data_IF_974083814992
#
_entry.id   IF_974083814992
#
_cell.length_a   1.000
_cell.length_b   1.000
_cell.length_c   1.000
_cell.angle_alpha   90.00
_cell.angle_beta   90.00
_cell.angle_gamma   90.00
#
_symmetry.space_group_name_H-M   'P 1'
#
loop_
_entity.id
_entity.type
_entity.pdbx_description
1 polymer ?
#
# COMPACT_ATOMS: atom_id res chain seq x y z
N UNK A 1 -5.03 -19.96 -13.70
CA UNK A 1 -4.20 -19.65 -15.32
C UNK A 1 -3.41 -18.35 -15.34
N UNK A 2 -2.55 -17.97 -15.77
CA UNK A 2 -2.12 -16.44 -15.85
C UNK A 2 -1.49 -16.11 -17.24
N UNK A 3 -1.58 -14.70 -17.92
CA UNK A 3 -1.32 -14.91 -19.08
C UNK A 3 0.28 -14.54 -19.70
N UNK A 4 0.35 -14.07 -20.77
CA UNK A 4 1.21 -14.34 -21.49
C UNK A 4 1.89 -12.60 -21.16
N UNK A 5 3.39 -12.43 -21.28
CA UNK A 5 4.36 -11.09 -21.59
C UNK A 5 4.37 -10.84 -22.48
N UNK A 6 3.62 -9.73 -23.14
CA UNK A 6 3.82 -9.23 -24.58
C UNK A 6 4.97 -8.21 -24.39
N UNK A 7 5.28 -7.78 -25.25
CA UNK A 7 6.44 -6.44 -26.15
C UNK A 7 4.89 -5.38 -25.64
N UNK A 8 5.25 -4.11 -26.15
CA UNK A 8 4.76 -3.04 -26.15
C UNK A 8 3.32 -2.49 -27.37
N UNK A 9 4.22 -3.63 -28.40
CA UNK A 9 3.60 -3.81 -29.72
C UNK A 9 2.64 -5.15 -29.60
N UNK A 10 1.95 -5.14 -28.45
CA UNK A 10 1.41 -7.03 -28.01
C UNK A 10 1.73 -7.96 -29.13
N UNK A 11 2.71 -8.08 -28.88
CA UNK A 11 3.78 -9.30 -29.70
C UNK A 11 4.48 -10.36 -28.63
N UNK A 12 4.18 -11.76 -28.98
CA UNK A 12 5.48 -11.85 -27.81
C UNK A 12 6.94 -11.87 -27.74
N UNK A 13 6.89 -11.63 -26.16
CA UNK A 13 8.55 -11.42 -26.53
C UNK A 13 9.51 -12.87 -26.61
N UNK A 14 10.41 -12.42 -27.11
CA UNK A 14 11.56 -13.28 -27.74
C UNK A 14 12.95 -13.20 -27.36
N UNK A 15 13.68 -14.21 -27.89
CA UNK A 15 14.95 -13.54 -27.64
C UNK A 15 15.37 -13.20 -28.98
N UNK A 16 15.02 -14.11 -29.88
CA UNK A 16 15.51 -14.18 -31.15
C UNK A 16 15.34 -12.79 -31.98
N UNK A 17 13.97 -12.34 -31.84
CA UNK A 17 13.65 -10.99 -32.06
C UNK A 17 14.11 -9.62 -32.00
N UNK A 18 14.68 -9.90 -30.56
CA UNK A 18 15.64 -8.74 -30.01
C UNK A 18 14.53 -8.00 -29.28
N UNK A 19 13.23 -8.17 -28.80
CA UNK A 19 11.88 -7.49 -28.10
C UNK A 19 11.63 -8.24 -26.84
N UNK A 20 12.87 -8.82 -26.07
CA UNK A 20 12.58 -9.22 -24.86
C UNK A 20 13.71 -8.49 -23.55
N UNK A 21 13.09 -7.76 -22.89
CA UNK A 21 13.57 -7.68 -21.49
C UNK A 21 13.54 -8.72 -20.74
N UNK A 22 14.93 -8.93 -20.03
CA UNK A 22 15.07 -10.45 -19.35
C UNK A 22 14.93 -9.88 -17.81
N UNK A 23 14.45 -10.37 -17.02
CA UNK A 23 13.62 -9.98 -15.60
C UNK A 23 15.16 -9.44 -14.64
N UNK A 24 16.47 -10.15 -15.18
CA UNK A 24 17.54 -9.52 -14.48
C UNK A 24 18.15 -8.46 -14.49
N UNK A 25 17.74 -7.69 -16.07
CA UNK A 25 18.06 -6.06 -16.73
C UNK A 25 17.01 -5.51 -15.87
N UNK A 26 15.74 -5.67 -15.85
CA UNK A 26 14.71 -4.52 -14.73
C UNK A 26 15.04 -4.37 -13.35
N UNK A 27 15.47 -6.01 -12.55
CA UNK A 27 15.25 -6.04 -11.39
C UNK A 27 17.23 -5.37 -11.04
N UNK A 28 17.81 -5.19 -12.29
CA UNK A 28 19.33 -4.54 -11.78
C UNK A 28 18.75 -3.13 -11.73
N UNK A 29 17.88 -2.30 -12.93
CA UNK A 29 17.56 -0.94 -12.71
C UNK A 29 16.59 -0.76 -11.74
N UNK A 30 15.13 -1.31 -11.62
CA UNK A 30 14.55 -0.73 -11.01
C UNK A 30 14.18 -1.62 -9.27
N UNK A 31 14.76 -2.78 -9.35
CA UNK A 31 14.76 -3.41 -7.89
C UNK A 31 13.43 -4.46 -8.35
N UNK A 32 13.98 -5.65 -7.11
CA UNK A 32 12.84 -7.15 -7.74
C UNK A 32 11.45 -6.16 -6.63
N UNK A 33 10.87 -5.65 -6.17
CA UNK A 33 9.95 -5.23 -5.62
C UNK A 33 9.46 -4.61 -6.36
N UNK A 34 9.65 -3.78 -7.54
CA UNK A 34 9.06 -2.47 -8.36
C UNK A 34 8.55 -3.24 -9.22
N UNK A 35 9.61 -4.86 -9.64
CA UNK A 35 9.11 -5.82 -11.24
C UNK A 35 7.83 -6.63 -10.38
N UNK A 36 7.98 -6.85 -9.40
CA UNK A 36 7.18 -7.86 -8.48
C UNK A 36 5.61 -6.99 -8.30
N UNK A 37 5.73 -5.50 -7.94
CA UNK A 37 4.79 -4.88 -7.81
C UNK A 37 3.88 -4.74 -9.34
N UNK A 38 4.90 -3.85 -10.44
CA UNK A 38 4.00 -3.84 -11.35
C UNK A 38 3.37 -5.28 -11.90
N UNK A 39 4.46 -6.10 -12.20
CA UNK A 39 3.36 -7.80 -12.54
C UNK A 39 2.34 -8.17 -11.63
N UNK A 40 2.75 -8.07 -10.74
CA UNK A 40 0.74 -7.75 -9.89
C UNK A 40 0.11 -7.13 -9.65
N UNK A 41 0.09 -5.25 -10.51
CA UNK A 41 -0.82 -4.31 -10.90
C UNK A 41 -1.43 -5.14 -11.95
N UNK A 42 -0.63 -5.44 -13.30
CA UNK A 42 -0.74 -6.11 -14.77
C UNK A 42 -1.32 -7.41 -14.79
N UNK A 43 -1.26 -8.28 -13.87
CA UNK A 43 -2.07 -9.39 -13.99
C UNK A 43 -3.02 -9.87 -13.63
N UNK A 44 -3.95 -9.64 -14.93
CA UNK A 44 -5.34 -9.90 -14.34
C UNK A 44 -6.14 -11.18 -15.00
N UNK A 45 -5.39 -12.32 -15.23
CA UNK A 45 -5.19 -13.94 -15.68
C UNK A 45 -5.23 -13.74 -16.86
N UNK A 46 -5.34 -12.96 -17.61
CA UNK A 46 -5.06 -12.71 -19.44
C UNK A 46 -3.27 -12.20 -19.99
N UNK A 47 -2.75 -12.16 -21.54
CA UNK A 47 -2.43 -11.37 -21.56
C UNK A 47 -1.66 -9.93 -21.58
N UNK A 48 -0.77 -9.61 -20.66
CA UNK A 48 -0.39 -8.35 -20.52
C UNK A 48 0.61 -7.98 -21.35
N UNK A 49 1.03 -6.87 -21.62
CA UNK A 49 1.83 -5.67 -22.59
C UNK A 49 2.57 -5.20 -21.33
N UNK A 50 3.84 -5.55 -21.16
CA UNK A 50 4.85 -5.04 -20.05
C UNK A 50 5.11 -3.60 -20.91
N UNK A 51 5.25 -2.76 -20.21
CA UNK A 51 6.02 -1.34 -20.24
C UNK A 51 6.97 -1.11 -19.13
N UNK A 52 7.99 -1.11 -19.34
CA UNK A 52 8.98 -0.72 -18.12
C UNK A 52 9.02 0.91 -17.73
N UNK A 53 8.27 1.92 -18.57
CA UNK A 53 7.84 3.10 -18.46
C UNK A 53 6.89 3.43 -17.43
N UNK A 54 6.10 2.09 -17.12
CA UNK A 54 5.64 2.25 -15.30
C UNK A 54 5.92 1.99 -14.65
N UNK A 55 7.64 1.42 -14.98
CA UNK A 55 8.22 1.80 -13.48
C UNK A 55 8.35 2.74 -12.92
N UNK A 56 8.36 4.42 -13.50
CA UNK A 56 8.17 5.19 -12.81
C UNK A 56 7.15 5.84 -12.28
N UNK A 57 5.64 5.20 -12.24
CA UNK A 57 4.56 4.88 -11.37
C UNK A 57 4.89 4.19 -10.32
N UNK A 58 5.27 2.71 -10.60
CA UNK A 58 5.88 2.30 -9.10
C UNK A 58 6.67 3.00 -7.94
N UNK A 59 7.29 3.16 -8.80
CA UNK A 59 8.58 4.35 -8.46
C UNK A 59 7.77 5.60 -7.22
N UNK A 60 7.02 6.27 -8.01
CA UNK A 60 6.46 7.42 -6.74
C UNK A 60 5.23 6.92 -5.46
N UNK A 61 5.21 5.65 -6.21
CA UNK A 61 3.99 4.86 -4.98
C UNK A 61 4.96 4.71 -3.72
N UNK A 62 5.90 3.79 -4.43
CA UNK A 62 7.41 3.66 -3.53
C UNK A 62 7.50 4.88 -2.34
N UNK A 63 7.83 5.86 -3.32
CA UNK A 63 8.73 7.28 -2.63
C UNK A 63 7.43 7.87 -1.95
N UNK A 64 5.90 7.63 -2.10
CA UNK A 64 4.93 8.10 -1.19
C UNK A 64 5.27 7.48 0.18
N UNK A 65 4.99 5.98 -0.20
CA UNK A 65 5.36 5.30 1.20
C UNK A 65 6.48 5.55 1.74
N UNK A 66 7.72 5.72 1.68
CA UNK A 66 8.70 6.29 1.77
C UNK A 66 8.54 7.98 2.52
N UNK A 67 7.40 8.52 2.23
CA UNK A 67 7.49 10.28 2.53
C UNK A 67 6.85 10.12 3.82
N UNK A 68 5.82 8.78 3.83
CA UNK A 68 4.41 8.95 4.82
C UNK A 68 5.54 8.10 6.26
N UNK A 69 6.33 7.47 5.92
CA UNK A 69 7.00 6.49 7.08
C UNK A 69 7.97 8.08 7.61
N UNK A 70 8.60 8.35 7.06
CA UNK A 70 9.65 9.67 7.05
C UNK A 70 8.54 10.59 7.91
N UNK A 71 7.15 10.85 7.57
CA UNK A 71 6.50 11.76 8.23
C UNK A 71 5.94 10.99 9.36
N UNK A 72 5.59 10.24 9.68
CA UNK A 72 5.13 9.43 10.82
C UNK A 72 6.03 9.09 11.65
N UNK A 73 7.56 8.70 11.65
CA UNK A 73 8.66 9.01 12.42
C UNK A 73 9.10 10.23 12.85
N UNK A 74 8.59 11.23 12.82
CA UNK A 74 9.17 12.14 13.05
C UNK A 74 8.14 12.66 14.51
N UNK A 75 6.88 11.49 14.22
CA UNK A 75 6.04 12.00 15.33
C UNK A 75 6.54 11.30 16.80
N UNK A 76 5.76 12.01 17.92
CA UNK A 76 6.08 11.16 19.26
C UNK A 76 5.78 9.93 19.30
N UNK A 77 6.87 9.41 19.99
CA UNK A 77 6.37 8.05 20.32
C UNK A 77 5.51 8.20 21.76
N UNK A 78 4.64 7.87 21.53
CA UNK A 78 3.80 7.94 22.74
C UNK A 78 3.11 6.74 23.24
N UNK A 79 2.70 6.51 23.98
CA UNK A 79 1.75 4.88 24.51
C UNK A 79 0.33 5.60 24.65
N UNK A 80 -0.16 7.44 24.37
CA UNK A 80 -1.35 7.52 24.77
C UNK A 80 -2.22 7.17 23.72
N UNK A 81 -3.42 6.21 24.05
CA UNK A 81 -4.46 6.36 23.99
C UNK A 81 -4.86 7.74 23.17
N UNK A 82 -5.82 7.67 22.01
CA UNK A 82 -5.99 9.07 21.82
C UNK A 82 -7.38 9.55 22.51
N UNK A 83 -7.75 10.87 22.87
CA UNK A 83 -8.59 10.69 24.19
C UNK A 83 -9.56 11.24 23.26
N UNK A 84 -9.92 11.81 21.99
CA UNK A 84 -11.31 11.84 21.23
C UNK A 84 -10.39 11.68 19.73
N UNK A 85 -11.88 10.86 18.89
CA UNK A 85 -11.85 11.52 17.23
C UNK A 85 -12.50 12.29 16.81
N UNK A 86 -12.31 13.32 16.61
CA UNK A 86 -12.57 14.05 15.23
C UNK A 86 -13.18 13.80 14.30
N UNK A 87 -13.91 14.29 13.25
CA UNK A 87 -14.87 13.27 12.07
C UNK A 87 -13.98 13.28 11.35
N UNK A 88 -12.86 13.92 11.10
CA UNK A 88 -11.80 13.46 9.77
C UNK A 88 -11.34 11.87 10.68
N UNK A 89 -10.53 11.79 11.51
CA UNK A 89 -10.33 10.70 11.82
C UNK A 89 -11.44 9.42 12.35
N UNK A 90 -12.57 9.77 12.36
CA UNK A 90 -13.42 8.54 12.56
C UNK A 90 -13.80 8.04 10.83
N UNK A 91 -13.56 9.12 9.61
CA UNK A 91 -13.82 9.00 8.41
C UNK A 91 -12.74 8.55 8.27
N UNK A 92 -11.45 8.35 8.32
CA UNK A 92 -9.94 7.90 7.96
C UNK A 92 -10.43 5.67 8.46
N UNK A 93 -10.21 6.09 9.87
CA UNK A 93 -11.18 5.22 10.46
C UNK A 93 -11.62 3.68 9.97
N UNK A 94 -12.92 4.68 8.99
CA UNK A 94 -14.03 4.31 8.60
C UNK A 94 -13.58 3.54 6.93
N UNK A 95 -12.92 4.29 6.48
CA UNK A 95 -12.25 4.22 5.42
C UNK A 95 -10.91 2.92 5.20
N UNK A 96 -10.50 2.81 6.23
CA UNK A 96 -9.07 2.02 6.46
C UNK A 96 -9.89 0.60 6.56
N UNK A 97 -10.68 0.27 7.50
CA UNK A 97 -11.40 -0.87 8.19
C UNK A 97 -12.09 -1.30 6.62
N UNK A 98 -12.89 -0.51 5.70
CA UNK A 98 -13.33 -0.49 4.32
C UNK A 98 -12.29 -1.65 3.42
N UNK A 99 -10.75 -0.63 3.62
CA UNK A 99 -9.46 -1.29 3.11
C UNK A 99 -9.47 -2.63 3.30
N UNK A 100 -9.11 -2.77 5.15
CA UNK A 100 -9.02 -4.24 5.53
C UNK A 100 -9.89 -5.36 4.99
N UNK A 101 -11.46 -5.21 4.82
CA UNK A 101 -11.98 -5.68 4.63
C UNK A 101 -12.11 -6.02 3.01
N UNK A 102 -12.08 -5.33 1.98
CA UNK A 102 -11.69 -5.41 0.62
C UNK A 102 -10.37 -6.50 0.37
N UNK A 103 -9.09 -6.41 0.50
CA UNK A 103 -7.87 -6.34 0.90
C UNK A 103 -8.20 -7.88 1.28
N UNK A 104 -8.44 -8.53 2.07
CA UNK A 104 -8.75 -9.56 2.67
C UNK A 104 -9.49 -10.77 1.66
N UNK A 105 -10.68 -9.83 1.10
CA UNK A 105 -11.45 -10.81 0.34
C UNK A 105 -10.35 -10.70 -1.80
N UNK A 106 -9.70 -9.92 -1.42
CA UNK A 106 -9.02 -9.75 -2.91
C UNK A 106 -7.92 -10.87 -2.82
N UNK A 107 -7.46 -10.92 -1.88
CA UNK A 107 -6.42 -11.98 -1.43
C UNK A 107 -6.63 -13.63 -1.21
N UNK A 108 -8.16 -13.69 -0.60
CA UNK A 108 -8.87 -14.70 -0.63
C UNK A 108 -9.59 -15.51 -1.73
N UNK A 109 -9.33 -14.34 -2.98
CA UNK A 109 -10.02 -14.52 -4.22
C UNK A 109 -8.54 -14.23 -5.59
N UNK A 110 -7.24 -14.28 -4.61
CA UNK A 110 -5.93 -14.28 -5.44
C UNK A 110 -6.28 -12.97 -6.79
N UNK A 111 -7.05 -12.02 -6.20
CA UNK A 111 -6.94 -10.87 -7.44
C UNK A 111 -5.95 -9.76 -6.80
N UNK A 112 -4.73 -10.28 -7.13
CA UNK A 112 -3.55 -9.20 -6.89
C UNK A 112 -3.51 -7.81 -7.21
N UNK A 113 -4.39 -7.94 -8.48
CA UNK A 113 -4.17 -6.39 -9.21
C UNK A 113 -5.43 -5.35 -8.36
N UNK A 114 -6.25 -6.16 -7.71
CA UNK A 114 -7.40 -5.68 -6.92
C UNK A 114 -6.80 -5.16 -5.74
N UNK A 115 -5.94 -5.75 -4.71
CA UNK A 115 -4.92 -5.36 -3.60
C UNK A 115 -4.46 -4.29 -4.01
N UNK A 116 -3.47 -3.74 -5.28
CA UNK A 116 -2.70 -2.62 -5.72
C UNK A 116 -3.54 -1.54 -5.12
N UNK A 117 -5.22 -1.71 -6.61
CA UNK A 117 -6.16 -0.76 -7.14
C UNK A 117 -6.51 0.08 -5.37
N UNK A 118 -6.94 -0.76 -4.49
CA UNK A 118 -7.30 -0.68 -3.44
C UNK A 118 -6.49 0.10 -2.36
N UNK A 119 -5.29 -0.44 -2.29
CA UNK A 119 -3.95 0.01 -1.87
C UNK A 119 -3.66 1.57 -2.53
N UNK A 120 -3.53 1.92 -3.34
CA UNK A 120 -3.12 2.56 -4.36
C UNK A 120 -4.27 4.09 -3.84
N UNK A 121 -5.11 3.46 -4.30
CA UNK A 121 -6.98 4.43 -3.94
C UNK A 121 -6.59 5.21 -2.25
N UNK A 122 -6.49 4.21 -1.05
CA UNK A 122 -6.15 4.88 0.07
C UNK A 122 -4.92 5.54 0.09
N UNK A 123 -3.88 5.29 -0.17
CA UNK A 123 -2.62 5.36 -0.08
C UNK A 123 -2.31 6.72 -0.55
N UNK A 124 -2.85 7.33 -1.61
CA UNK A 124 -2.98 8.02 -2.39
C UNK A 124 -4.04 9.16 -1.98
N UNK A 125 -5.18 9.29 -2.05
CA UNK A 125 -6.14 9.90 -2.15
C UNK A 125 -7.14 9.73 -0.63
N UNK A 126 -7.24 8.65 0.15
CA UNK A 126 -7.61 9.05 1.50
C UNK A 126 -6.23 9.30 2.56
N UNK A 127 -5.56 8.84 2.29
CA UNK A 127 -4.37 8.84 3.47
C UNK A 127 -3.50 9.96 2.94
N UNK A 128 -2.78 10.17 2.04
CA UNK A 128 -1.79 11.29 1.65
C UNK A 128 -2.68 12.68 1.46
N UNK A 129 -3.35 12.64 0.47
CA UNK A 129 -4.36 13.84 -0.23
C UNK A 129 -5.27 14.54 1.04
N UNK A 130 -5.71 14.01 2.11
CA UNK A 130 -7.12 13.92 2.24
C UNK A 130 -6.47 14.10 3.75
N UNK A 131 -6.53 12.91 4.32
CA UNK A 131 -6.47 12.76 5.73
C UNK A 131 -4.71 13.42 6.45
N UNK A 132 -4.29 13.42 5.45
CA UNK A 132 -2.63 14.06 6.23
C UNK A 132 -2.95 15.40 5.75
N UNK A 133 -3.54 16.04 5.02
CA UNK A 133 -3.41 17.09 5.47
C UNK A 133 -4.46 17.71 6.09
N UNK A 134 -5.59 17.46 6.93
CA UNK A 134 -6.26 17.32 7.42
C UNK A 134 -5.85 18.34 9.06
N UNK A 135 -4.77 16.95 9.18
CA UNK A 135 -4.34 16.91 10.56
C UNK A 135 -2.68 17.64 11.19
N UNK A 136 -2.75 18.03 9.67
CA UNK A 136 -1.46 19.00 10.06
C UNK A 136 -0.79 19.69 11.28
N UNK A 137 -1.92 20.30 11.63
CA UNK A 137 -1.54 21.07 12.75
C UNK A 137 -1.57 20.18 14.27
N UNK A 138 -2.39 19.33 14.42
CA UNK A 138 -2.18 18.25 15.24
C UNK A 138 -1.80 16.68 14.59
N UNK A 139 -1.06 16.41 14.02
CA UNK A 139 -0.09 15.18 13.72
C UNK A 139 -0.15 14.49 14.54
N UNK A 140 0.70 14.93 16.11
CA UNK A 140 1.15 14.20 17.43
C UNK A 140 0.00 13.88 18.21
N UNK A 141 -1.46 14.49 18.04
CA UNK A 141 -2.33 13.70 18.61
C UNK A 141 -3.20 12.51 18.06
N UNK A 142 -2.64 12.24 16.93
CA UNK A 142 -3.30 10.85 15.80
C UNK A 142 -2.14 10.19 15.34
N UNK A 143 -0.61 10.18 16.27
CA UNK A 143 0.38 9.81 16.32
C UNK A 143 -0.16 7.88 15.80
N UNK A 144 -1.10 7.64 17.15
CA UNK A 144 -1.28 5.89 16.82
C UNK A 144 -1.94 5.64 16.27
N UNK A 145 -3.31 6.76 15.43
CA UNK A 145 -3.42 5.87 14.48
C UNK A 145 -2.80 5.90 13.23
N UNK A 146 -1.90 6.68 12.83
CA UNK A 146 -0.89 6.59 11.66
C UNK A 146 -0.03 5.59 11.69
N UNK A 147 0.41 5.25 12.72
CA UNK A 147 1.33 4.22 13.36
C UNK A 147 0.26 2.87 12.53
N UNK A 148 -0.79 2.46 13.70
CA UNK A 148 -1.99 1.71 13.41
C UNK A 148 -2.27 1.26 11.33
N UNK A 149 -2.45 1.95 10.94
CA UNK A 149 -2.56 2.36 9.74
C UNK A 149 -1.28 1.50 8.76
N UNK A 150 -0.23 2.75 9.32
CA UNK A 150 1.49 2.43 8.67
C UNK A 150 1.40 0.60 8.78
N UNK A 151 1.16 -0.18 9.61
CA UNK A 151 1.51 -1.00 9.93
C UNK A 151 0.85 -1.73 9.37
N UNK A 152 -0.65 -1.98 9.17
CA UNK A 152 -1.61 -2.41 8.16
C UNK A 152 -1.12 -2.64 6.88
N UNK A 153 -0.66 -1.56 6.58
CA UNK A 153 -0.59 -1.36 4.94
C UNK A 153 0.79 -1.54 4.60
N UNK A 154 1.72 -1.63 5.53
CA UNK A 154 2.90 -2.63 4.92
C UNK A 154 2.33 -4.42 4.92
N UNK A 155 1.67 -4.51 6.12
CA UNK A 155 0.95 -6.14 6.06
C UNK A 155 0.46 -6.13 4.77
N UNK A 156 -0.55 -5.62 4.08
CA UNK A 156 -0.97 -5.45 2.72
C UNK A 156 0.22 -5.59 1.48
N UNK A 157 0.91 -5.02 1.70
CA UNK A 157 2.09 -4.54 0.68
C UNK A 157 3.35 -6.03 0.46
N UNK A 158 3.30 -6.57 2.01
CA UNK A 158 4.09 -7.84 1.98
C UNK A 158 4.21 -8.90 1.43
N UNK A 159 2.90 -9.61 1.32
CA UNK A 159 2.95 -10.76 -0.20
C UNK A 159 3.45 -9.96 -1.64
N UNK A 160 3.24 -9.33 -1.92
CA UNK A 160 3.68 -8.26 -3.21
C UNK A 160 5.04 -8.10 -3.45
N UNK A 161 5.29 -6.92 -1.86
CA UNK A 161 6.49 -6.72 -2.06
C UNK A 161 7.53 -6.59 -0.64
N UNK A 162 7.67 -8.04 -0.40
CA UNK A 162 8.44 -8.18 0.85
C UNK A 162 9.46 -7.83 1.10
N UNK A 163 10.64 -7.19 -0.18
CA UNK A 163 11.50 -6.97 0.76
C UNK A 163 11.68 -4.70 1.15
N UNK A 164 11.00 -4.42 0.48
CA UNK A 164 9.96 -2.75 1.21
C UNK A 164 9.34 -3.06 2.32
N UNK A 165 8.59 -4.11 2.25
CA UNK A 165 7.47 -4.53 3.42
C UNK A 165 8.39 -4.63 4.77
N UNK A 166 9.42 -5.29 4.62
CA UNK A 166 9.99 -5.39 6.01
C UNK A 166 11.19 -4.49 6.29
N UNK A 167 11.25 -3.91 4.82
CA UNK A 167 12.75 -3.10 5.21
C UNK A 167 12.08 -1.63 6.31
N UNK A 168 10.51 -1.27 6.04
CA UNK A 168 9.66 0.11 7.03
C UNK A 168 9.25 -1.03 8.06
N UNK A 169 9.01 -2.29 8.16
CA UNK A 169 9.01 -2.67 9.46
C UNK A 169 10.07 -2.99 10.46
N UNK A 170 10.88 -3.11 9.96
CA UNK A 170 12.37 -2.95 10.64
C UNK A 170 12.96 -2.08 10.98
N UNK A 171 12.48 -0.70 10.39
CA UNK A 171 12.53 0.58 10.80
C UNK A 171 11.45 0.63 12.13
N UNK A 172 10.07 0.19 12.36
CA UNK A 172 9.27 0.61 12.89
C UNK A 172 9.42 0.03 14.48
N UNK A 173 10.08 -1.29 14.33
CA UNK A 173 10.56 -2.04 15.19
C UNK A 173 11.96 -1.18 15.87
N UNK A 174 13.01 -0.62 14.95
CA UNK A 174 14.10 0.47 15.55
C UNK A 174 13.26 1.40 16.85
N UNK A 175 12.27 1.56 16.21
CA UNK A 175 11.84 2.49 16.72
C UNK A 175 10.44 2.23 18.19
N UNK A 176 11.33 1.26 18.15
CA UNK A 176 10.27 0.50 19.36
C UNK A 176 8.68 0.63 19.53
N UNK A 177 7.90 0.63 18.03
CA UNK A 177 6.69 0.56 17.30
C UNK A 177 5.91 -0.68 17.37
N UNK A 178 6.84 -2.09 17.26
CA UNK A 178 6.15 -3.18 16.88
C UNK A 178 7.26 -4.02 17.65
N UNK A 179 6.53 -5.31 18.01
CA UNK A 179 7.50 -6.16 18.89
C UNK A 179 8.27 -7.46 17.96
N UNK A 180 7.18 -7.66 17.01
CA UNK A 180 7.65 -9.14 16.09
C UNK A 180 8.72 -8.95 15.33
N UNK A 181 9.64 -9.94 14.75
CA UNK A 181 10.70 -9.58 14.27
C UNK A 181 10.74 -9.77 12.65
N UNK A 182 9.25 -9.92 11.69
CA UNK A 182 9.15 -9.36 10.70
C UNK A 182 8.08 -8.93 10.68
N UNK A 183 7.97 -8.41 9.65
CA UNK A 183 6.19 -8.52 8.79
C UNK A 183 5.27 -9.22 8.41
N UNK A 184 6.37 -10.21 8.46
CA UNK A 184 6.11 -11.32 7.54
C UNK A 184 5.98 -12.66 8.94
N UNK A 185 5.84 -11.98 10.27
CA UNK A 185 5.15 -12.99 10.89
C UNK A 185 4.24 -12.22 11.98
N UNK A 186 3.78 -11.26 11.41
CA UNK A 186 2.89 -10.10 12.42
C UNK A 186 1.47 -10.56 11.98
N UNK A 187 0.83 -10.38 12.49
CA UNK A 187 -0.93 -10.74 12.60
C UNK A 187 -1.25 -9.80 11.46
N UNK A 188 -2.41 -10.28 10.60
CA UNK A 188 -2.87 -9.27 9.26
C UNK A 188 -4.16 -8.39 9.79
N UNK A 189 -4.36 -7.68 9.96
CA UNK A 189 -5.34 -6.65 10.13
C UNK A 189 -6.58 -6.97 9.88
N UNK A 190 -7.37 -7.41 11.14
CA UNK A 190 -9.28 -7.40 10.94
C UNK A 190 -9.70 -6.70 10.47
N UNK A 191 -10.46 -6.68 9.91
CA UNK A 191 -11.73 -5.45 9.70
C UNK A 191 -12.92 -5.49 10.88
N UNK A 192 -13.09 -4.38 11.59
CA UNK A 192 -14.29 -4.00 12.71
C UNK A 192 -15.18 -3.30 12.15
N UNK A 193 -16.87 -4.03 11.80
CA UNK A 193 -17.42 -3.46 11.16
C UNK A 193 -17.85 -2.64 12.27
N UNK A 194 -17.60 -2.29 13.64
CA UNK A 194 -18.56 -1.06 14.26
C UNK A 194 -17.56 0.15 14.12
N UNK A 195 -16.52 -0.26 13.34
CA UNK A 195 -15.65 1.11 13.28
C UNK A 195 -16.24 1.95 11.78
N UNK A 196 -16.69 1.26 11.02
CA UNK A 196 -17.13 1.91 9.76
C UNK A 196 -18.28 2.08 10.09
N UNK A 197 -18.49 3.77 9.15
CA UNK A 197 -19.44 4.73 9.29
C UNK A 197 -20.07 5.12 7.85
N UNK A 198 -20.23 4.37 6.75
CA UNK A 198 -21.06 4.80 5.18
C UNK A 198 -21.38 6.11 5.09
N UNK A 199 -22.23 6.60 5.95
CA UNK A 199 -22.89 8.05 6.01
C UNK A 199 -21.37 9.09 5.76
N UNK A 200 -20.95 8.95 7.00
CA UNK A 200 -19.57 9.64 7.00
C UNK A 200 -18.69 9.68 5.90
N UNK A 201 -18.54 8.46 5.19
CA UNK A 201 -17.86 8.67 3.93
C UNK A 201 -18.10 8.92 2.98
N UNK A 202 -19.90 8.93 2.52
CA UNK A 202 -20.25 10.02 2.12
C UNK A 202 -20.06 11.61 1.80
N UNK A 203 -20.48 11.71 3.30
CA UNK A 203 -20.42 13.30 3.59
C UNK A 203 -19.27 13.93 3.14
N UNK A 204 -18.22 13.16 3.68
CA UNK A 204 -16.83 13.43 2.74
C UNK A 204 -16.08 13.73 1.65
N UNK A 205 -16.71 13.06 0.45
CA UNK A 205 -17.06 12.45 -0.72
C UNK A 205 -17.50 13.71 -1.77
N UNK A 206 -18.46 14.81 -0.42
CA UNK A 206 -19.04 15.37 -1.12
C UNK A 206 -18.05 16.88 -0.98
N UNK A 207 -17.26 17.28 -0.11
CA UNK A 207 -16.63 17.93 0.73
C UNK A 207 -15.47 18.31 0.03
N UNK A 208 -14.33 16.95 -0.33
CA UNK A 208 -13.57 16.89 -1.14
C UNK A 208 -13.48 17.05 -2.56
#
# INVERSE_FOLDING_TARGET
MHGMVLDISKRKMSKSDGNSTTPAEVIERHGRDSLRYLLAKLSKGEDFAFDEKEMSDVSRIFMMVNNIDAFIRQLPTQDKKMKSFAAEDRWIISKYHKLIKEVTQAYNSYRFTEVINLFEQFLVFDLSRTYIQFIRERSNEVAPLLKEIQMGLLSFLAPITPFISEKFWQRLKLDGEVDESSVHLSTFPESNIKKRNENLEKSFETVI
#
